data_IF_611135708226
#
_entry.id   IF_611135708226
#
_cell.length_a   1.000
_cell.length_b   1.000
_cell.length_c   1.000
_cell.angle_alpha   90.00
_cell.angle_beta   90.00
_cell.angle_gamma   90.00
#
_symmetry.space_group_name_H-M   'P 1'
#
loop_
_entity.id
_entity.type
_entity.pdbx_description
1 polymer ?
#
# COMPACT_ATOMS: atom_id res chain seq x y z
N UNK A 1 -45.88 -3.87 21.04
CA UNK A 1 -45.28 -5.18 19.65
C UNK A 1 -43.64 -4.63 19.33
N UNK A 2 -42.56 -4.75 19.56
CA UNK A 2 -41.67 -4.52 19.07
C UNK A 2 -40.70 -5.17 17.94
N UNK A 3 -40.99 -4.78 16.47
CA UNK A 3 -40.69 -5.75 15.61
C UNK A 3 -39.09 -7.07 16.03
N UNK A 4 -39.38 -7.81 15.92
CA UNK A 4 -37.91 -8.89 16.52
C UNK A 4 -37.52 -9.39 15.18
N UNK A 5 -36.54 -9.09 15.24
CA UNK A 5 -35.55 -9.48 14.58
C UNK A 5 -34.69 -8.29 13.84
N UNK A 6 -34.17 -7.33 13.80
CA UNK A 6 -33.47 -6.67 13.06
C UNK A 6 -32.50 -7.65 12.09
N UNK A 7 -32.92 -7.23 10.43
CA UNK A 7 -31.79 -8.58 9.58
C UNK A 7 -30.70 -8.53 10.16
N UNK A 8 -30.37 -9.92 10.10
CA UNK A 8 -28.57 -10.02 10.75
C UNK A 8 -27.90 -10.57 9.90
N UNK A 9 -27.04 -10.20 9.43
CA UNK A 9 -26.04 -10.64 8.80
C UNK A 9 -25.71 -9.95 7.48
N UNK A 10 -25.50 -10.51 6.10
CA UNK A 10 -25.18 -9.75 5.20
C UNK A 10 -26.63 -8.81 4.34
N UNK A 11 -27.87 -8.83 4.58
CA UNK A 11 -28.89 -8.31 4.40
C UNK A 11 -28.87 -6.92 5.28
N UNK A 12 -28.63 -6.78 6.17
CA UNK A 12 -28.64 -5.41 7.03
C UNK A 12 -27.61 -4.89 6.75
N UNK A 13 -26.32 -5.59 6.49
CA UNK A 13 -25.07 -4.86 6.07
C UNK A 13 -25.14 -4.26 4.88
N UNK A 14 -26.36 -4.80 3.78
CA UNK A 14 -26.48 -4.05 2.17
C UNK A 14 -27.31 -3.46 2.21
N UNK A 15 -28.64 -3.04 3.56
CA UNK A 15 -29.23 -2.09 4.02
C UNK A 15 -28.67 -0.89 4.37
N UNK A 16 -27.99 -0.83 5.07
CA UNK A 16 -27.12 -0.09 6.01
C UNK A 16 -26.58 1.06 4.66
N UNK A 17 -25.87 0.00 4.09
CA UNK A 17 -24.89 0.52 2.77
C UNK A 17 -25.71 1.05 1.90
N UNK A 18 -26.92 0.71 1.73
CA UNK A 18 -27.98 1.19 0.95
C UNK A 18 -28.33 2.71 1.47
N UNK A 19 -28.45 2.45 2.36
CA UNK A 19 -28.96 3.85 3.14
C UNK A 19 -28.27 5.18 3.08
N UNK A 20 -26.53 4.73 3.41
CA UNK A 20 -25.89 5.36 3.17
C UNK A 20 -25.48 5.96 1.89
N UNK A 21 -25.66 5.27 0.84
CA UNK A 21 -25.42 5.62 -0.53
C UNK A 21 -27.29 6.60 -0.85
N UNK A 22 -28.30 5.73 -0.49
CA UNK A 22 -29.64 6.78 -0.53
C UNK A 22 -29.03 8.33 -0.25
N UNK A 23 -28.40 8.46 0.86
CA UNK A 23 -28.39 9.75 1.56
C UNK A 23 -27.32 10.77 0.39
N UNK A 24 -26.17 10.13 -0.17
CA UNK A 24 -25.46 10.71 -0.77
C UNK A 24 -25.89 11.21 -2.53
N UNK A 25 -27.08 9.99 -2.71
CA UNK A 25 -27.75 10.03 -3.89
C UNK A 25 -28.67 11.56 -3.55
N UNK A 26 -29.22 11.66 -2.46
CA UNK A 26 -30.46 12.69 -2.42
C UNK A 26 -29.70 14.03 -2.32
N UNK A 27 -28.34 14.05 -2.17
CA UNK A 27 -27.54 15.90 -2.42
C UNK A 27 -26.90 15.77 -3.56
N UNK A 28 -26.28 14.68 -4.16
CA UNK A 28 -25.54 14.50 -5.06
C UNK A 28 -25.99 14.13 -6.40
N UNK A 29 -27.05 14.23 -6.46
CA UNK A 29 -28.81 13.96 -8.07
C UNK A 29 -28.09 13.31 -9.31
N UNK A 30 -27.47 14.32 -10.04
CA UNK A 30 -26.72 14.19 -11.18
C UNK A 30 -25.70 13.45 -11.24
N UNK A 31 -24.31 13.65 -9.99
CA UNK A 31 -23.49 12.86 -10.24
C UNK A 31 -23.88 11.03 -9.78
N UNK A 32 -24.63 11.08 -9.12
CA UNK A 32 -24.88 10.17 -8.54
C UNK A 32 -25.71 8.74 -9.90
N UNK A 33 -26.19 9.98 -11.00
CA UNK A 33 -26.98 8.87 -12.15
C UNK A 33 -25.61 7.70 -12.99
N UNK A 34 -25.95 6.94 -13.84
CA UNK A 34 -25.23 6.16 -14.77
C UNK A 34 -24.18 7.16 -15.23
N UNK A 35 -23.15 7.31 -15.32
CA UNK A 35 -22.44 7.90 -16.50
C UNK A 35 -21.43 9.32 -15.15
N UNK A 36 -22.04 9.08 -14.25
CA UNK A 36 -21.73 10.05 -12.83
C UNK A 36 -20.40 9.74 -12.29
N UNK A 37 -19.56 10.30 -12.10
CA UNK A 37 -18.03 9.60 -10.35
C UNK A 37 -18.39 8.98 -9.78
N UNK A 38 -19.35 9.92 -8.87
CA UNK A 38 -19.22 8.94 -7.65
C UNK A 38 -20.46 7.46 -7.65
N UNK A 39 -21.24 7.37 -8.75
CA UNK A 39 -21.61 6.70 -9.59
C UNK A 39 -20.53 5.08 -9.44
N UNK A 40 -19.20 5.60 -10.28
CA UNK A 40 -19.00 4.78 -10.72
C UNK A 40 -17.67 4.19 -9.60
N UNK A 41 -17.36 4.98 -8.61
CA UNK A 41 -16.94 4.92 -7.36
C UNK A 41 -17.79 3.70 -6.19
N UNK A 42 -19.05 4.07 -6.34
CA UNK A 42 -19.70 3.26 -5.51
C UNK A 42 -20.28 1.97 -6.22
N UNK A 43 -20.27 1.71 -7.29
CA UNK A 43 -20.19 0.64 -7.97
C UNK A 43 -18.67 -0.27 -8.22
N UNK A 44 -17.48 0.72 -8.30
CA UNK A 44 -16.48 -0.11 -7.70
C UNK A 44 -16.05 -0.26 -6.63
N UNK A 45 -16.82 0.00 -5.48
CA UNK A 45 -16.52 -0.42 -4.15
C UNK A 45 -17.26 -1.15 -3.81
N UNK A 46 -18.34 -1.56 -4.46
CA UNK A 46 -19.25 -2.73 -4.15
C UNK A 46 -18.97 -3.75 -4.87
N UNK A 47 -18.84 -3.99 -6.02
CA UNK A 47 -18.00 -4.85 -6.88
C UNK A 47 -16.82 -5.99 -6.32
N UNK A 48 -15.71 -5.09 -5.41
CA UNK A 48 -14.71 -5.09 -5.43
C UNK A 48 -14.60 -5.40 -4.19
N UNK A 49 -15.86 -5.58 -3.40
CA UNK A 49 -15.92 -5.73 -2.09
C UNK A 49 -17.18 -7.60 -2.18
N UNK A 50 -17.72 -7.43 -3.35
CA UNK A 50 -18.26 -8.57 -3.73
C UNK A 50 -16.86 -9.44 -4.13
N UNK A 51 -15.98 -9.31 -4.44
CA UNK A 51 -15.22 -9.99 -5.66
C UNK A 51 -13.92 -10.44 -4.67
N UNK A 52 -13.61 -9.63 -3.49
CA UNK A 52 -12.88 -9.94 -2.06
C UNK A 52 -13.52 -11.19 -1.66
N UNK A 53 -15.11 -10.61 -1.18
CA UNK A 53 -15.46 -12.36 -0.41
C UNK A 53 -15.58 -13.16 -1.50
N UNK A 54 -16.16 -13.63 -2.72
CA UNK A 54 -16.10 -14.68 -3.46
C UNK A 54 -14.40 -15.31 -3.08
N UNK A 55 -13.31 -14.04 -3.58
CA UNK A 55 -12.08 -14.83 -3.84
C UNK A 55 -11.83 -15.67 -2.49
N UNK A 56 -12.35 -15.10 -0.85
CA UNK A 56 -12.17 -15.86 -0.15
C UNK A 56 -13.14 -16.87 0.53
N UNK A 57 -14.22 -17.24 -0.26
CA UNK A 57 -14.94 -17.82 0.25
C UNK A 57 -14.10 -19.21 -0.81
N UNK A 58 -13.40 -18.69 -1.70
CA UNK A 58 -12.46 -19.73 -2.21
C UNK A 58 -11.64 -20.71 -1.50
N UNK A 59 -11.44 -21.72 -0.61
CA UNK A 59 -11.13 -22.68 0.25
C UNK A 59 -10.48 -23.67 -0.92
N UNK A 60 -8.91 -23.63 -1.20
CA UNK A 60 -8.77 -24.60 -1.96
C UNK A 60 -8.17 -25.63 -0.17
N UNK A 61 -7.98 -27.05 -0.45
CA UNK A 61 -7.84 -27.97 1.07
C UNK A 61 -6.33 -27.78 0.89
N UNK A 62 -5.52 -27.54 0.27
CA UNK A 62 -3.80 -27.58 0.22
C UNK A 62 -3.50 -25.99 0.27
N UNK A 63 -4.38 -25.11 -0.03
CA UNK A 63 -3.84 -23.82 -0.30
C UNK A 63 -4.38 -22.44 0.72
N UNK A 64 -3.84 -21.70 1.57
CA UNK A 64 -4.14 -21.02 2.40
C UNK A 64 -5.02 -20.22 1.84
N UNK A 65 -6.20 -19.70 2.36
CA UNK A 65 -7.56 -18.81 1.93
C UNK A 65 -6.76 -17.64 0.87
N UNK A 66 -7.09 -17.98 -0.14
CA UNK A 66 -6.72 -16.36 -1.48
C UNK A 66 -6.95 -15.20 -1.08
N UNK A 67 -5.89 -14.12 -1.03
CA UNK A 67 -5.92 -13.03 -0.44
C UNK A 67 -7.25 -12.34 -0.97
N UNK A 68 -8.13 -11.61 0.10
CA UNK A 68 -9.02 -10.77 -0.70
C UNK A 68 -8.54 -9.74 -1.76
N UNK A 69 -7.50 -9.63 -1.71
CA UNK A 69 -7.13 -8.32 -2.08
C UNK A 69 -7.10 -9.01 -3.87
N UNK A 70 -6.78 -10.02 -4.42
CA UNK A 70 -6.88 -10.55 -5.46
C UNK A 70 -8.00 -10.58 -6.06
N UNK A 71 -9.25 -10.55 -5.47
CA UNK A 71 -11.21 -10.68 -6.05
C UNK A 71 -11.34 -9.07 -5.88
N UNK A 72 -10.65 -8.08 -5.25
CA UNK A 72 -10.80 -6.71 -5.19
C UNK A 72 -10.29 -6.05 -6.99
N UNK A 73 -9.20 -6.44 -6.99
CA UNK A 73 -7.95 -6.18 -7.93
C UNK A 73 -9.14 -6.48 -9.54
N UNK A 74 -9.25 -8.05 -9.43
CA UNK A 74 -9.99 -8.51 -10.36
C UNK A 74 -11.45 -7.46 -10.87
N UNK A 75 -12.04 -7.39 -10.16
CA UNK A 75 -12.97 -6.94 -10.11
C UNK A 75 -12.90 -5.33 -10.79
N UNK A 76 -12.14 -4.67 -10.45
CA UNK A 76 -11.86 -3.42 -10.65
C UNK A 76 -11.18 -3.25 -12.12
N UNK A 77 -10.32 -4.54 -12.48
CA UNK A 77 -10.00 -4.91 -13.63
C UNK A 77 -11.60 -5.23 -15.04
N UNK A 78 -12.36 -6.28 -14.36
CA UNK A 78 -13.33 -6.49 -14.58
C UNK A 78 -14.31 -5.35 -15.30
N UNK A 79 -14.35 -4.24 -14.59
CA UNK A 79 -15.62 -2.93 -14.89
C UNK A 79 -14.67 -2.27 -15.70
N UNK A 80 -13.81 -2.60 -15.98
CA UNK A 80 -12.94 -1.55 -17.02
C UNK A 80 -12.79 -2.01 -18.20
N UNK A 81 -12.47 -3.62 -18.22
CA UNK A 81 -12.44 -3.96 -19.82
C UNK A 81 -14.03 -4.44 -20.48
N UNK A 82 -14.92 -4.82 -19.55
CA UNK A 82 -16.08 -5.07 -20.25
C UNK A 82 -17.06 -3.81 -20.96
N UNK A 83 -17.02 -3.34 -22.22
CA UNK A 83 -17.36 -2.16 -22.84
C UNK A 83 -18.85 -1.87 -22.40
N UNK A 84 -19.99 -3.06 -21.53
CA UNK A 84 -21.20 -2.37 -21.62
C UNK A 84 -20.58 -1.87 -20.07
N UNK A 85 -20.05 -2.07 -19.21
CA UNK A 85 -20.45 -1.78 -18.24
C UNK A 85 -19.15 -0.49 -17.72
N UNK A 86 -18.41 -0.58 -18.62
CA UNK A 86 -17.47 0.80 -18.89
C UNK A 86 -17.67 1.95 -19.12
N UNK A 87 -18.78 2.14 -20.07
CA UNK A 87 -19.63 3.17 -20.72
C UNK A 87 -20.74 3.73 -19.54
N UNK A 88 -21.07 2.64 -18.46
CA UNK A 88 -21.71 3.01 -17.68
C UNK A 88 -20.81 3.53 -16.46
N UNK A 89 -19.97 3.43 -15.67
CA UNK A 89 -18.90 3.16 -14.49
C UNK A 89 -18.04 4.01 -15.15
N UNK A 90 -18.02 5.32 -15.46
CA UNK A 90 -16.70 6.50 -15.55
C UNK A 90 -16.22 6.79 -14.03
N UNK A 91 -14.91 7.16 -13.65
CA UNK A 91 -14.55 6.99 -12.62
C UNK A 91 -13.70 8.03 -13.16
N UNK A 92 -13.41 9.20 -12.41
CA UNK A 92 -12.74 10.58 -12.71
C UNK A 92 -11.20 9.96 -12.09
N UNK A 93 -9.89 10.38 -12.96
CA UNK A 93 -8.62 10.39 -12.72
C UNK A 93 -8.12 10.65 -11.26
N UNK A 94 -8.72 12.48 -11.23
CA UNK A 94 -8.10 13.05 -10.55
C UNK A 94 -8.97 12.23 -8.49
N UNK A 95 -10.30 12.13 -9.00
CA UNK A 95 -10.87 11.33 -7.74
C UNK A 95 -9.78 9.66 -7.18
N UNK A 96 -9.65 9.20 -8.47
CA UNK A 96 -9.24 7.86 -8.20
C UNK A 96 -8.27 7.52 -7.71
N UNK A 97 -6.92 9.52 -8.38
CA UNK A 97 -5.71 9.06 -7.50
C UNK A 97 -5.95 9.81 -6.42
N UNK A 98 -6.70 10.57 -5.37
CA UNK A 98 -7.22 11.22 -4.18
C UNK A 98 -7.55 10.11 -3.41
N UNK A 99 -8.62 8.86 -3.55
CA UNK A 99 -8.73 7.88 -2.72
C UNK A 99 -7.47 6.99 -2.82
N UNK A 100 -6.56 6.77 -3.65
CA UNK A 100 -5.33 6.04 -3.57
C UNK A 100 -4.47 6.93 -2.87
N UNK A 101 -4.42 8.10 -2.96
CA UNK A 101 -3.75 8.60 -1.91
C UNK A 101 -4.21 8.23 -0.19
N UNK A 102 -5.58 8.33 0.06
CA UNK A 102 -5.86 8.18 1.18
C UNK A 102 -5.78 7.06 1.66
N UNK A 103 -5.82 5.89 0.91
CA UNK A 103 -5.25 4.85 1.34
C UNK A 103 -3.92 4.36 1.42
N UNK A 104 -3.47 4.78 1.18
CA UNK A 104 -1.69 5.13 1.12
C UNK A 104 -1.57 5.55 2.48
N UNK A 105 -2.58 6.98 3.06
CA UNK A 105 -2.29 7.19 4.20
C UNK A 105 -2.50 6.27 5.35
N UNK A 106 -3.22 6.13 5.24
CA UNK A 106 -4.35 5.06 5.69
C UNK A 106 -3.23 3.92 6.30
N UNK A 107 -2.81 2.76 5.29
CA UNK A 107 -2.26 1.71 5.39
C UNK A 107 -0.87 2.34 6.36
N UNK A 108 -0.11 3.30 6.09
CA UNK A 108 1.39 3.76 6.35
C UNK A 108 1.18 4.09 7.62
N UNK A 109 -0.20 4.84 8.19
CA UNK A 109 -0.41 4.92 9.61
C UNK A 109 -0.05 3.68 10.65
N UNK A 110 -1.33 2.29 9.76
CA UNK A 110 -1.26 1.61 10.37
C UNK A 110 0.07 0.59 10.54
N UNK A 111 0.67 0.98 9.08
CA UNK A 111 2.58 0.33 9.56
C UNK A 111 2.64 0.81 10.49
N UNK A 112 2.76 2.42 10.79
CA UNK A 112 3.99 3.25 11.81
C UNK A 112 3.56 2.77 13.27
N UNK A 113 1.87 2.51 13.39
CA UNK A 113 1.29 1.93 14.33
C UNK A 113 1.57 0.35 14.89
N UNK A 114 1.79 -0.46 13.80
CA UNK A 114 2.42 -1.75 13.60
C UNK A 114 3.93 -1.86 14.61
N UNK A 115 5.36 -0.58 14.36
CA UNK A 115 6.31 -1.20 14.33
C UNK A 115 6.29 -1.09 15.94
N UNK A 116 7.86 -1.86 16.02
CA UNK A 116 8.32 -2.32 17.61
C UNK A 116 9.72 -1.41 17.61
N UNK A 117 9.63 -0.48 18.30
CA UNK A 117 10.93 0.30 18.50
C UNK A 117 12.52 -0.40 19.08
N UNK A 118 12.25 -1.96 19.69
CA UNK A 118 13.33 -2.48 20.23
C UNK A 118 13.84 -2.91 19.04
N UNK A 119 12.88 -3.92 18.35
CA UNK A 119 13.23 -4.92 17.20
C UNK A 119 13.51 -3.66 16.42
N UNK A 120 13.33 -2.46 15.91
CA UNK A 120 13.66 -1.66 14.82
C UNK A 120 15.20 -1.42 15.16
N UNK A 121 15.29 -0.70 16.55
CA UNK A 121 16.70 -0.09 17.24
C UNK A 121 18.04 -1.30 16.74
N UNK A 122 17.55 -3.09 16.74
CA UNK A 122 18.54 -3.89 16.84
C UNK A 122 18.73 -4.10 15.29
N UNK A 123 17.66 -3.80 14.62
CA UNK A 123 17.60 -4.18 13.02
C UNK A 123 18.11 -3.07 12.39
N UNK A 124 18.75 -1.79 12.60
CA UNK A 124 18.54 -0.72 12.00
C UNK A 124 19.54 -0.83 10.75
N UNK A 125 20.67 -1.44 10.78
CA UNK A 125 21.64 -1.40 9.74
C UNK A 125 20.73 -2.54 9.01
N UNK A 126 20.79 -3.38 8.93
CA UNK A 126 19.89 -4.48 8.18
C UNK A 126 18.52 -4.09 7.34
N UNK A 127 17.72 -3.03 8.23
CA UNK A 127 16.57 -1.89 7.22
C UNK A 127 17.17 -1.46 6.57
N UNK A 128 18.27 -0.70 6.82
CA UNK A 128 18.99 0.24 5.79
C UNK A 128 19.37 -0.50 4.54
N UNK A 129 20.17 -1.68 4.26
CA UNK A 129 20.75 -2.99 3.32
C UNK A 129 19.76 -3.08 2.58
N UNK A 130 18.02 -3.57 3.35
CA UNK A 130 17.31 -4.18 2.84
C UNK A 130 16.49 -2.81 1.71
N UNK A 131 16.48 -1.96 2.65
CA UNK A 131 15.56 -0.39 1.82
C UNK A 131 16.39 0.16 0.79
N UNK A 132 17.42 -0.16 0.50
CA UNK A 132 18.29 0.44 -0.38
C UNK A 132 18.97 -0.67 -1.03
N UNK A 133 19.97 -2.08 -1.22
CA UNK A 133 20.24 -2.45 -1.78
C UNK A 133 19.51 -3.40 -2.78
N UNK A 134 18.41 -3.91 -2.45
CA UNK A 134 17.46 -5.02 -3.41
C UNK A 134 16.84 -3.50 -4.28
N UNK A 135 16.67 -2.18 -3.97
CA UNK A 135 15.73 -0.91 -4.70
C UNK A 135 16.76 -0.89 -6.05
N UNK A 136 17.88 -0.60 -5.08
CA UNK A 136 18.94 -0.12 -6.27
C UNK A 136 19.35 -0.94 -7.69
N UNK A 137 19.84 -2.29 -7.02
CA UNK A 137 19.78 -3.32 -7.92
C UNK A 137 19.05 -3.92 -8.97
N UNK A 138 17.29 -3.90 -8.45
CA UNK A 138 16.47 -4.19 -9.39
C UNK A 138 16.07 -2.94 -10.34
N UNK A 139 16.13 -1.62 -9.64
CA UNK A 139 16.10 -0.47 -10.76
C UNK A 139 17.20 -0.54 -12.18
N UNK A 140 18.43 -0.86 -11.08
CA UNK A 140 19.85 -1.20 -12.25
C UNK A 140 19.42 -1.85 -13.30
N UNK A 141 18.86 -3.11 -12.81
CA UNK A 141 18.43 -4.72 -13.94
C UNK A 141 17.53 -4.43 -14.57
N UNK A 142 16.55 -3.57 -14.37
CA UNK A 142 15.22 -3.83 -15.42
C UNK A 142 15.55 -2.30 -15.96
N UNK A 143 16.24 -1.53 -15.97
CA UNK A 143 16.96 -0.19 -16.89
C UNK A 143 17.71 -1.10 -17.64
N UNK A 144 18.46 -1.79 -17.37
CA UNK A 144 19.42 -2.51 -18.15
C UNK A 144 18.98 -3.34 -19.33
N UNK A 145 17.91 -4.13 -18.65
CA UNK A 145 17.44 -5.20 -19.46
C UNK A 145 16.05 -4.65 -20.22
N UNK A 146 15.26 -3.44 -19.85
CA UNK A 146 14.32 -2.66 -20.44
C UNK A 146 14.97 -1.76 -21.83
N UNK A 147 16.47 -1.41 -21.89
CA UNK A 147 17.33 -0.66 -22.84
C UNK A 147 17.53 -1.81 -24.05
N UNK A 148 17.73 -3.04 -23.54
CA UNK A 148 18.02 -3.89 -24.27
C UNK A 148 17.11 -5.02 -25.04
N UNK A 149 15.64 -4.97 -24.53
CA UNK A 149 14.66 -5.77 -24.78
C UNK A 149 13.50 -5.34 -25.06
N UNK A 150 13.21 -4.09 -24.52
CA UNK A 150 12.34 -3.00 -25.11
C UNK A 150 12.40 -1.97 -25.95
N UNK A 151 14.05 -1.43 -25.65
CA UNK A 151 14.41 -0.50 -26.82
C UNK A 151 14.80 0.67 -25.76
N UNK A 152 14.03 1.10 -24.42
CA UNK A 152 13.67 1.94 -23.94
C UNK A 152 15.24 2.89 -24.14
N UNK A 153 15.35 4.48 -24.17
CA UNK A 153 16.49 4.95 -23.84
C UNK A 153 16.94 5.03 -22.35
N UNK A 154 18.01 4.62 -21.82
CA UNK A 154 18.83 4.75 -20.95
C UNK A 154 17.84 5.97 -19.65
N UNK A 155 17.81 6.70 -19.83
CA UNK A 155 17.13 7.35 -18.94
C UNK A 155 15.08 6.87 -18.49
N UNK A 156 14.48 6.50 -19.76
CA UNK A 156 13.61 5.81 -19.49
C UNK A 156 13.11 4.41 -18.77
N UNK A 157 14.43 3.50 -19.31
CA UNK A 157 14.93 2.28 -18.45
C UNK A 157 14.94 2.52 -16.82
N UNK A 158 15.95 3.48 -16.34
CA UNK A 158 15.61 4.12 -15.47
C UNK A 158 14.69 4.46 -14.61
N UNK A 159 14.08 5.33 -15.19
CA UNK A 159 12.22 5.63 -14.88
C UNK A 159 11.38 4.29 -14.48
N UNK A 160 11.77 3.33 -15.89
CA UNK A 160 11.02 1.92 -15.24
C UNK A 160 11.47 1.26 -14.49
N UNK A 161 12.71 1.44 -14.13
CA UNK A 161 13.37 0.49 -13.19
C UNK A 161 12.88 1.02 -11.34
N UNK A 162 12.88 2.48 -11.42
CA UNK A 162 12.67 2.77 -10.30
C UNK A 162 10.81 3.04 -10.24
N UNK A 163 10.29 2.66 -11.02
CA UNK A 163 8.97 2.45 -10.83
C UNK A 163 8.94 1.14 -10.68
N UNK A 164 9.53 -0.31 -10.76
CA UNK A 164 9.30 -1.41 -10.60
C UNK A 164 10.23 -1.52 -9.13
N UNK A 165 11.43 -0.66 -8.86
CA UNK A 165 12.20 -1.31 -7.50
C UNK A 165 11.24 -0.76 -6.47
N UNK A 166 9.89 0.01 -6.46
CA UNK A 166 9.39 -0.09 -5.38
C UNK A 166 8.38 -1.38 -4.59
N UNK A 167 8.88 -1.37 -3.04
CA UNK A 167 7.88 -2.63 -2.89
C UNK A 167 6.18 -2.09 -2.43
N UNK A 168 5.61 -2.54 -2.67
CA UNK A 168 3.85 -2.49 -1.96
C UNK A 168 3.11 -2.22 -0.39
N UNK A 169 3.86 -1.98 0.08
CA UNK A 169 3.22 -1.62 1.43
C UNK A 169 1.62 -2.12 1.52
N UNK A 170 0.74 -1.76 0.76
CA UNK A 170 -0.32 -2.68 0.85
C UNK A 170 -0.73 -3.83 0.61
N UNK A 171 0.64 -4.40 -0.11
CA UNK A 171 0.38 -6.04 0.17
C UNK A 171 0.99 -6.47 1.43
N UNK A 172 1.92 -5.90 1.79
CA UNK A 172 2.91 -6.21 2.65
C UNK A 172 2.95 -6.38 4.09
N UNK A 173 2.48 -4.66 4.34
CA UNK A 173 1.53 -4.36 5.49
C UNK A 173 0.93 -5.46 6.33
N UNK A 174 -0.23 -5.51 5.49
CA UNK A 174 -1.47 -6.35 6.12
C UNK A 174 -0.90 -7.64 6.76
N UNK A 175 -0.29 -8.23 5.55
CA UNK A 175 0.28 -9.27 6.11
C UNK A 175 1.30 -9.63 7.08
N UNK A 176 2.07 -8.63 6.79
CA UNK A 176 3.31 -8.85 8.31
C UNK A 176 2.15 -8.38 9.28
N UNK A 177 1.55 -7.72 9.84
CA UNK A 177 0.52 -7.19 10.90
C UNK A 177 -0.49 -8.24 11.36
N UNK A 178 -0.80 -9.39 10.19
CA UNK A 178 -1.29 -10.62 10.62
C UNK A 178 -0.67 -11.37 10.97
N UNK A 179 0.65 -12.11 10.48
CA UNK A 179 1.95 -12.73 10.93
C UNK A 179 2.24 -12.28 12.38
N UNK A 180 2.39 -11.27 12.44
CA UNK A 180 2.81 -10.22 14.05
C UNK A 180 1.61 -11.09 14.96
N UNK A 181 0.41 -10.28 14.08
CA UNK A 181 -0.75 -10.99 15.71
C UNK A 181 -0.79 -12.33 15.76
N UNK A 182 0.00 -13.11 15.20
CA UNK A 182 -0.29 -14.65 14.94
C UNK A 182 1.07 -14.99 15.79
N UNK A 183 1.89 -14.41 16.17
CA UNK A 183 3.03 -14.49 16.79
C UNK A 183 4.80 -15.38 16.05
N UNK A 184 4.28 -14.89 14.77
CA UNK A 184 5.13 -15.64 13.48
C UNK A 184 6.44 -14.11 13.73
N UNK A 185 7.75 -14.46 13.64
CA UNK A 185 8.85 -14.06 13.31
C UNK A 185 8.93 -12.63 14.18
N UNK A 186 7.96 -12.66 14.82
CA UNK A 186 8.14 -11.42 16.23
C UNK A 186 9.41 -11.56 17.36
N UNK A 187 9.78 -12.39 17.93
CA UNK A 187 11.28 -12.49 18.45
C UNK A 187 12.40 -12.18 17.83
N UNK A 188 12.22 -12.09 16.25
CA UNK A 188 13.55 -11.33 15.49
C UNK A 188 13.51 -10.68 14.79
N UNK A 189 12.26 -9.68 14.96
CA UNK A 189 11.65 -8.25 14.83
C UNK A 189 11.46 -8.62 12.99
N UNK A 190 11.28 -9.52 12.06
CA UNK A 190 10.90 -9.61 11.00
C UNK A 190 10.04 -8.60 10.28
N UNK A 191 8.70 -9.16 10.78
CA UNK A 191 7.66 -8.33 10.45
C UNK A 191 7.60 -7.05 10.20
N UNK A 192 8.45 -6.27 11.57
CA UNK A 192 8.62 -4.60 11.54
C UNK A 192 9.86 -4.41 10.95
N UNK A 193 11.22 -5.41 10.69
CA UNK A 193 11.84 -5.30 9.74
C UNK A 193 11.32 -4.68 8.27
N UNK A 194 10.59 -5.54 7.98
CA UNK A 194 9.64 -5.40 6.61
C UNK A 194 8.91 -4.33 6.38
N UNK A 195 8.12 -3.78 7.09
CA UNK A 195 7.47 -3.01 7.07
C UNK A 195 7.81 -1.28 7.41
N UNK A 196 9.30 -1.17 8.15
CA UNK A 196 10.32 0.15 7.73
C UNK A 196 10.68 -0.09 6.66
N UNK A 197 11.86 -0.92 6.24
CA UNK A 197 11.99 -1.18 5.18
C UNK A 197 11.95 -0.82 3.89
N UNK A 198 10.41 -1.38 3.59
CA UNK A 198 9.47 -1.07 2.49
C UNK A 198 9.40 0.66 2.34
N UNK A 199 8.90 1.17 3.50
CA UNK A 199 8.91 2.95 2.94
C UNK A 199 9.93 3.32 3.10
N UNK A 200 11.16 2.79 3.40
CA UNK A 200 12.17 3.28 2.85
C UNK A 200 12.62 3.19 1.43
N UNK A 201 12.38 1.96 1.19
CA UNK A 201 12.34 1.64 -0.52
C UNK A 201 11.80 2.09 -1.14
N UNK A 202 10.28 2.42 -1.12
CA UNK A 202 9.19 3.74 -1.46
C UNK A 202 9.84 4.94 -1.37
N UNK A 203 10.62 5.71 -0.70
CA UNK A 203 11.18 6.83 -0.83
C UNK A 203 12.56 6.76 -1.44
N UNK A 204 13.16 5.76 -1.68
CA UNK A 204 14.43 5.52 -2.62
C UNK A 204 13.92 5.56 -4.32
N UNK A 205 12.61 4.38 -4.06
CA UNK A 205 12.18 4.53 -5.51
C UNK A 205 11.96 6.01 -5.65
N UNK A 206 10.89 6.24 -4.87
CA UNK A 206 10.11 8.04 -5.73
C UNK A 206 11.22 8.75 -6.18
N UNK A 207 11.89 8.81 -5.28
CA UNK A 207 12.69 10.12 -5.65
C UNK A 207 13.92 9.79 -6.56
N UNK A 208 14.19 8.53 -7.14
CA UNK A 208 14.91 7.94 -8.22
C UNK A 208 14.31 8.17 -9.22
N UNK A 209 12.78 7.76 -9.35
CA UNK A 209 11.83 8.33 -10.41
C UNK A 209 11.73 9.63 -10.88
N UNK A 210 11.54 10.25 -9.64
CA UNK A 210 11.07 11.96 -9.82
C UNK A 210 12.65 12.56 -10.68
N UNK A 211 13.67 11.93 -9.82
CA UNK A 211 15.04 12.20 -10.48
C UNK A 211 14.76 11.95 -12.09
N UNK A 212 14.97 10.96 -12.58
CA UNK A 212 15.07 10.28 -13.89
C UNK A 212 14.04 11.03 -14.82
N UNK A 213 12.77 11.24 -14.27
CA UNK A 213 11.63 12.06 -14.60
C UNK A 213 11.89 13.58 -15.17
N UNK A 214 12.60 13.95 -14.00
CA UNK A 214 13.52 15.68 -13.92
C UNK A 214 14.45 15.21 -15.60
N UNK A 215 15.35 14.37 -15.32
CA UNK A 215 16.44 14.44 -16.55
C UNK A 215 15.77 13.86 -17.67
N UNK A 216 14.55 12.95 -18.09
CA UNK A 216 13.85 12.81 -19.41
C UNK A 216 13.39 14.30 -20.14
N UNK A 217 12.88 15.11 -19.22
CA UNK A 217 11.77 16.71 -19.53
C UNK A 217 12.59 17.60 -18.87
N UNK A 218 14.11 17.55 -19.05
CA UNK A 218 15.09 19.01 -19.21
C UNK A 218 14.58 19.58 -17.73
N UNK A 219 14.04 19.17 -16.62
CA UNK A 219 13.43 19.96 -15.44
C UNK A 219 14.21 20.34 -14.79
N UNK A 220 15.24 21.61 -14.76
CA UNK A 220 16.39 21.64 -13.61
C UNK A 220 17.54 21.15 -13.64
N UNK A 221 18.55 21.33 -12.70
CA UNK A 221 19.91 20.54 -13.16
C UNK A 221 19.51 19.12 -12.33
N UNK A 222 20.58 17.86 -12.68
CA UNK A 222 20.59 17.10 -12.54
C UNK A 222 20.94 16.71 -10.61
N UNK A 223 22.15 17.24 -10.73
CA UNK A 223 22.11 18.09 -8.90
C UNK A 223 21.16 18.52 -8.00
N UNK A 224 20.30 19.43 -8.67
CA UNK A 224 19.01 19.57 -7.67
C UNK A 224 18.32 18.74 -7.81
N UNK A 225 18.02 17.72 -8.19
CA UNK A 225 17.11 16.50 -8.36
C UNK A 225 17.75 15.61 -7.32
N UNK A 226 18.83 15.44 -7.61
CA UNK A 226 19.48 14.60 -6.60
C UNK A 226 19.28 15.08 -4.88
N UNK A 227 19.47 16.30 -4.88
CA UNK A 227 19.09 17.15 -3.64
C UNK A 227 18.34 17.15 -3.14
N UNK A 228 17.26 17.29 -4.04
CA UNK A 228 15.40 17.16 -4.18
C UNK A 228 15.39 16.10 -3.21
N UNK A 229 15.85 14.70 -3.76
CA UNK A 229 15.32 13.78 -3.05
C UNK A 229 16.43 13.57 -1.60
N UNK A 230 17.51 14.07 -1.32
CA UNK A 230 17.77 13.58 -0.05
C UNK A 230 17.09 14.64 1.04
N UNK A 231 16.41 16.04 0.52
CA UNK A 231 15.48 16.68 1.17
C UNK A 231 14.25 16.40 1.15
N UNK A 232 14.05 15.09 0.57
CA UNK A 232 12.21 14.56 0.81
C UNK A 232 12.64 13.31 1.65
N UNK A 233 13.51 12.87 1.79
CA UNK A 233 14.03 11.92 3.08
C UNK A 233 13.82 12.99 4.32
N UNK A 234 14.58 13.43 4.37
CA UNK A 234 15.11 14.43 5.65
C UNK A 234 13.55 15.59 5.55
N UNK A 235 12.93 15.89 5.29
CA UNK A 235 12.01 16.82 5.37
C UNK A 235 10.42 15.95 6.32
N UNK A 236 10.46 14.66 5.33
CA UNK A 236 9.57 13.81 5.74
C UNK A 236 9.41 13.18 7.13
N UNK A 237 10.91 13.04 7.53
CA UNK A 237 11.71 12.56 8.96
C UNK A 237 11.32 13.92 10.20
N UNK A 238 11.96 14.86 9.13
CA UNK A 238 11.55 15.79 10.35
C UNK A 238 10.36 16.55 10.43
N UNK A 239 9.78 16.41 9.71
CA UNK A 239 8.16 16.49 9.72
C UNK A 239 6.87 15.44 10.60
N UNK A 240 7.37 14.21 10.28
CA UNK A 240 7.44 13.27 10.96
C UNK A 240 7.23 13.23 12.59
N UNK A 241 8.58 13.45 13.05
CA UNK A 241 8.99 13.97 14.48
C UNK A 241 8.29 15.18 15.20
N UNK A 242 8.61 16.12 14.21
CA UNK A 242 7.13 17.08 15.09
C UNK A 242 6.08 17.08 15.48
N UNK A 243 5.78 16.54 13.73
CA UNK A 243 3.97 15.91 14.13
C UNK A 243 4.01 15.33 14.73
N UNK A 244 4.52 13.82 15.26
CA UNK A 244 4.73 12.46 16.13
C UNK A 244 4.94 13.14 17.98
N UNK A 245 5.56 14.09 17.91
CA UNK A 245 5.49 14.93 19.31
C UNK A 245 4.59 15.73 19.52
N UNK A 246 3.53 16.28 18.80
CA UNK A 246 2.53 17.20 18.77
C UNK A 246 1.27 16.60 19.60
N UNK A 247 1.27 15.41 18.63
CA UNK A 247 0.01 14.66 18.66
C UNK A 247 0.53 13.87 20.27
N UNK A 248 1.81 13.33 21.07
CA UNK A 248 1.45 12.85 21.97
C UNK A 248 1.12 13.85 23.08
N UNK A 249 1.31 15.18 22.73
CA UNK A 249 0.68 16.49 23.54
C UNK A 249 -1.24 16.82 23.48
N UNK A 250 -1.12 16.35 22.31
CA UNK A 250 -2.71 16.81 21.92
C UNK A 250 -3.33 15.61 21.42
N UNK A 251 -4.79 14.92 21.88
CA UNK A 251 -5.49 15.82 23.19
C UNK A 251 -4.94 15.75 24.77
N UNK A 252 -5.39 16.22 25.21
CA UNK A 252 -4.58 16.57 26.83
C UNK A 252 -5.98 15.29 27.16
N UNK A 253 -5.15 14.70 28.23
CA UNK A 253 -5.72 13.63 28.91
C UNK A 253 -7.41 13.55 29.09
N UNK A 254 -7.18 14.76 29.92
CA UNK A 254 -9.09 15.39 30.42
C UNK A 254 -10.04 15.29 28.99
N UNK A 255 -9.74 14.82 28.40
CA UNK A 255 -11.02 14.99 27.04
C UNK A 255 -11.59 13.59 27.32
N UNK A 256 -12.83 13.29 27.43
CA UNK A 256 -13.76 12.09 27.00
C UNK A 256 -13.49 11.66 24.97
N UNK A 257 -13.83 10.49 25.08
CA UNK A 257 -13.14 9.57 24.00
C UNK A 257 -11.93 10.15 23.34
N UNK A 258 -11.05 10.45 24.11
CA UNK A 258 -9.48 10.03 23.98
C UNK A 258 -8.92 9.54 22.75
N UNK A 259 -9.22 7.70 22.86
CA UNK A 259 -8.86 6.88 21.70
C UNK A 259 -9.59 7.80 20.63
N UNK A 260 -10.57 7.82 19.70
CA UNK A 260 -11.29 8.13 18.86
C UNK A 260 -10.64 9.84 18.26
N UNK A 261 -10.10 10.42 19.22
CA UNK A 261 -9.35 12.27 18.89
C UNK A 261 -8.29 11.56 18.31
N UNK A 262 -7.37 10.78 18.99
CA UNK A 262 -6.14 10.53 18.72
C UNK A 262 -6.44 9.56 17.58
N UNK A 263 -6.89 8.89 17.12
CA UNK A 263 -7.08 8.19 15.98
C UNK A 263 -7.34 9.20 14.71
N UNK A 264 -8.61 9.86 15.03
CA UNK A 264 -9.19 11.23 13.68
C UNK A 264 -7.62 11.96 13.55
N UNK A 265 -6.74 12.61 15.18
CA UNK A 265 -6.09 13.52 14.43
C UNK A 265 -4.97 13.12 14.06
N UNK A 266 -4.47 11.58 14.41
CA UNK A 266 -3.59 10.66 13.78
C UNK A 266 -3.69 10.56 11.93
N UNK A 267 -4.67 9.93 11.40
CA UNK A 267 -5.27 9.47 10.52
C UNK A 267 -5.17 11.17 9.24
N UNK A 268 -5.76 12.17 10.30
CA UNK A 268 -6.37 13.31 9.65
C UNK A 268 -4.71 14.20 9.07
N UNK A 269 -3.78 14.16 10.17
CA UNK A 269 -2.35 14.62 9.83
C UNK A 269 -1.50 14.15 8.88
N UNK A 270 -2.06 12.51 8.63
CA UNK A 270 -1.10 11.30 7.59
C UNK A 270 -2.02 11.80 6.70
N UNK A 271 -3.47 11.90 6.24
CA UNK A 271 -3.76 12.35 5.30
C UNK A 271 -3.46 13.99 4.33
N UNK A 272 -3.33 14.77 5.78
CA UNK A 272 -2.52 15.87 5.40
C UNK A 272 -1.24 16.21 4.88
N UNK A 273 -0.28 15.24 5.50
CA UNK A 273 0.60 14.91 4.99
C UNK A 273 1.23 14.54 3.65
N UNK A 274 0.16 13.11 2.79
CA UNK A 274 0.47 12.77 2.15
C UNK A 274 -0.07 13.85 1.18
N UNK A 275 -0.98 14.73 0.66
CA UNK A 275 -1.64 15.72 0.03
C UNK A 275 -0.63 17.27 0.37
N UNK A 276 -0.42 17.56 1.65
CA UNK A 276 0.11 18.62 1.66
C UNK A 276 2.12 18.81 0.92
N UNK A 277 2.43 17.29 1.02
CA UNK A 277 3.82 16.98 0.52
C UNK A 277 3.99 16.97 -1.26
N UNK A 278 2.66 16.56 -1.70
CA UNK A 278 2.40 16.40 -3.05
C UNK A 278 2.28 18.20 -3.41
N UNK A 279 1.73 19.08 -2.51
CA UNK A 279 1.42 20.72 -3.10
C UNK A 279 2.87 21.15 -2.55
N UNK A 280 3.56 20.83 -1.88
CA UNK A 280 5.04 21.07 -1.66
C UNK A 280 6.16 20.99 -2.11
N UNK A 281 5.79 20.30 -3.51
CA UNK A 281 6.38 19.50 -4.46
C UNK A 281 7.38 18.65 -3.99
N UNK A 282 7.29 17.78 -3.00
CA UNK A 282 7.94 16.77 -2.54
C UNK A 282 6.95 15.67 -2.04
N UNK A 283 6.40 15.10 -3.43
CA UNK A 283 5.63 13.63 -2.94
C UNK A 283 6.13 12.72 -2.13
N UNK A 284 7.35 11.81 -2.23
CA UNK A 284 7.80 11.73 -1.60
C UNK A 284 8.34 11.22 0.38
N UNK A 285 8.19 12.61 0.44
CA UNK A 285 7.96 13.04 2.08
C UNK A 285 7.00 12.47 2.64
N UNK A 286 5.76 12.55 1.93
CA UNK A 286 4.23 12.22 2.33
C UNK A 286 4.27 11.01 3.37
N UNK A 287 4.78 10.14 2.62
CA UNK A 287 4.48 8.41 3.54
C UNK A 287 5.49 8.53 4.08
N UNK A 288 6.74 8.64 4.16
CA UNK A 288 7.60 8.43 5.20
C UNK A 288 7.02 9.66 6.37
N UNK A 289 6.93 10.91 6.41
CA UNK A 289 5.83 11.42 7.53
C UNK A 289 5.00 10.90 8.28
N UNK A 290 3.91 10.20 7.35
CA UNK A 290 2.76 9.52 7.89
C UNK A 290 3.52 8.29 9.23
N UNK A 291 4.22 7.68 8.36
CA UNK A 291 4.97 6.23 8.87
C UNK A 291 5.48 6.67 10.84
N UNK A 292 6.38 7.78 10.08
CA UNK A 292 6.88 8.41 11.88
C UNK A 292 6.31 9.10 12.30
N UNK A 293 5.48 9.72 12.02
CA UNK A 293 4.40 10.64 12.50
C UNK A 293 3.79 9.37 13.60
N UNK A 294 3.09 8.31 13.35
CA UNK A 294 2.20 7.22 13.89
C UNK A 294 3.20 6.04 14.16
N UNK A 295 4.33 6.09 13.50
CA UNK A 295 5.45 5.14 14.85
C UNK A 295 5.31 6.27 16.41
N UNK A 296 6.46 7.57 16.14
CA UNK A 296 5.94 8.31 17.60
C UNK A 296 5.01 8.30 18.19
N UNK A 297 4.09 8.81 17.44
CA UNK A 297 2.74 8.71 18.46
C UNK A 297 2.69 7.50 19.16
N UNK A 298 2.38 6.01 18.55
CA UNK A 298 2.27 5.19 19.02
C UNK A 298 3.21 5.32 20.08
N UNK A 299 4.73 5.11 20.54
CA UNK A 299 5.39 5.42 21.63
C UNK A 299 4.94 5.82 22.59
N UNK A 300 4.23 7.39 22.33
CA UNK A 300 3.72 8.20 23.84
C UNK A 300 2.63 7.45 24.19
N UNK A 301 1.87 6.45 23.55
CA UNK A 301 0.35 6.14 23.73
C UNK A 301 0.58 4.91 24.82
N UNK A 302 1.29 4.19 24.83
CA UNK A 302 1.34 2.88 25.24
C UNK A 302 1.20 1.97 25.33
N UNK A 303 -0.09 1.18 26.16
CA UNK A 303 -1.09 0.33 26.22
C UNK A 303 -2.47 1.09 24.91
N UNK A 304 -2.50 2.18 25.47
CA UNK A 304 -3.79 3.11 24.23
C UNK A 304 -3.33 3.11 22.67
N UNK A 305 -2.48 2.86 22.57
CA UNK A 305 -1.75 2.17 20.93
C UNK A 305 -2.73 0.99 20.38
N UNK A 306 -3.03 0.28 20.55
CA UNK A 306 -3.69 -0.80 20.63
C UNK A 306 -4.85 -0.90 19.94
N UNK A 307 -5.47 0.36 20.72
CA UNK A 307 -7.21 0.52 20.82
C UNK A 307 -7.26 2.33 19.20
N UNK A 308 -6.14 2.64 19.09
CA UNK A 308 -5.94 3.65 18.00
C UNK A 308 -5.92 2.43 17.18
N UNK A 309 -4.90 1.36 16.87
CA UNK A 309 -4.76 0.61 15.99
C UNK A 309 -5.73 -0.02 15.32
N UNK A 310 -6.71 0.18 16.37
CA UNK A 310 -8.08 -1.21 15.81
C UNK A 310 -9.06 0.17 15.07
N UNK A 311 -8.78 1.10 15.54
CA UNK A 311 -9.74 2.34 14.64
C UNK A 311 -9.10 2.28 13.69
N UNK A 312 -7.78 2.27 13.00
CA UNK A 312 -7.14 2.34 12.19
C UNK A 312 -7.57 1.62 11.24
N UNK A 313 -7.44 0.34 11.79
CA UNK A 313 -7.93 -0.72 10.79
C UNK A 313 -8.93 -0.59 10.48
N UNK A 314 -10.24 0.21 10.84
CA UNK A 314 -11.65 0.17 10.66
C UNK A 314 -11.64 0.63 9.03
N UNK A 315 -10.70 2.20 9.64
CA UNK A 315 -10.74 3.22 8.34
C UNK A 315 -9.90 2.09 7.49
N UNK A 316 -9.04 1.09 7.20
CA UNK A 316 -8.50 0.34 6.18
C UNK A 316 -9.13 -0.17 5.46
N UNK A 317 -10.00 -1.14 6.40
CA UNK A 317 -11.25 -1.97 5.70
C UNK A 317 -12.49 -1.73 5.14
N UNK A 318 -11.96 -0.37 5.04
CA UNK A 318 -12.88 0.99 4.27
C UNK A 318 -12.51 0.92 2.95
N UNK A 319 -11.02 1.63 3.02
CA UNK A 319 -10.27 2.06 2.02
C UNK A 319 -9.25 1.14 1.34
N UNK A 320 -9.52 -0.01 1.50
CA UNK A 320 -8.74 -1.58 1.16
C UNK A 320 -9.42 -1.57 -0.23
N UNK A 321 -10.84 -2.15 -0.42
CA UNK A 321 -11.74 -2.43 -1.54
C UNK A 321 -11.39 -1.37 -2.64
N UNK A 322 -11.43 0.11 -1.97
CA UNK A 322 -11.49 0.77 -3.12
C UNK A 322 -9.88 1.59 -3.57
N UNK A 323 -8.97 0.81 -2.90
CA UNK A 323 -7.70 1.51 -3.48
C UNK A 323 -7.48 0.17 -4.29
N UNK A 324 -7.29 -1.23 -3.63
CA UNK A 324 -7.22 -2.64 -4.74
C UNK A 324 -8.28 -2.30 -6.19
N UNK A 325 -9.35 -1.80 -5.90
CA UNK A 325 -10.71 -1.62 -6.91
C UNK A 325 -10.15 -0.80 -7.83
N UNK A 326 -9.94 0.58 -7.70
CA UNK A 326 -9.04 1.70 -8.53
C UNK A 326 -7.77 1.13 -9.34
N UNK A 327 -6.90 0.32 -8.56
CA UNK A 327 -5.81 0.11 -9.07
C UNK A 327 -6.07 -1.08 -10.14
N UNK A 328 -6.95 -1.88 -10.09
CA UNK A 328 -7.88 -2.82 -11.06
C UNK A 328 -8.30 -2.09 -11.82
N UNK A 329 -9.27 -1.29 -11.72
CA UNK A 329 -10.01 -0.14 -12.66
C UNK A 329 -8.89 0.79 -13.58
N UNK A 330 -7.34 1.11 -13.42
CA UNK A 330 -6.51 1.79 -14.45
C UNK A 330 -6.09 0.77 -15.55
N UNK A 331 -6.34 -0.50 -15.26
CA UNK A 331 -5.59 -1.28 -15.90
C UNK A 331 -6.81 -1.36 -17.48
N UNK A 332 -6.07 -1.37 -18.63
CA UNK A 332 -6.89 -1.57 -19.73
C UNK A 332 -6.17 -1.93 -20.89
N UNK A 333 -6.79 -3.50 -21.03
CA UNK A 333 -6.07 -3.98 -21.79
C UNK A 333 -6.30 -4.42 -23.71
N UNK A 334 -7.07 -2.81 -23.61
CA UNK A 334 -7.16 -2.21 -25.19
C UNK A 334 -6.30 -1.69 -25.58
N UNK A 335 -5.31 -1.13 -24.70
CA UNK A 335 -3.98 -0.52 -25.15
C UNK A 335 -2.88 -0.98 -24.84
N UNK A 336 -2.74 -2.41 -24.43
CA UNK A 336 -1.26 -3.35 -24.62
C UNK A 336 -1.37 -3.85 -26.25
N UNK A 337 -0.03 -3.87 -26.83
CA UNK A 337 0.34 -4.15 -27.98
C UNK A 337 1.04 -5.76 -27.17
N UNK A 338 0.35 -6.82 -27.98
CA UNK A 338 1.38 -8.44 -27.54
C UNK A 338 2.55 -8.58 -26.96
N UNK A 339 3.21 -8.28 -28.52
CA UNK A 339 4.84 -8.25 -28.05
C UNK A 339 5.32 -7.45 -27.39
N UNK A 340 5.05 -6.08 -26.79
CA UNK A 340 5.70 -5.34 -25.65
C UNK A 340 5.17 -5.85 -24.50
N UNK A 341 4.01 -6.51 -24.18
CA UNK A 341 3.51 -7.63 -23.01
C UNK A 341 4.16 -8.37 -22.78
N UNK A 342 4.59 -8.95 -23.87
CA UNK A 342 5.31 -10.58 -23.51
C UNK A 342 6.95 -9.66 -23.21
N UNK A 343 7.40 -8.94 -23.88
CA UNK A 343 8.95 -8.54 -23.29
C UNK A 343 9.30 -7.82 -22.02
N UNK A 344 7.88 -7.20 -21.76
CA UNK A 344 7.62 -6.20 -20.20
C UNK A 344 7.23 -7.39 -19.21
N UNK A 345 7.10 -8.44 -19.63
CA UNK A 345 7.23 -9.65 -18.45
C UNK A 345 8.22 -10.28 -18.13
N UNK A 346 9.02 -10.77 -19.45
CA UNK A 346 10.33 -10.99 -19.58
C UNK A 346 10.82 -10.22 -18.64
N UNK A 347 11.09 -8.71 -19.03
CA UNK A 347 11.46 -7.79 -18.18
C UNK A 347 11.76 -7.94 -16.50
N UNK A 348 10.18 -7.66 -16.31
CA UNK A 348 10.00 -7.83 -14.94
C UNK A 348 10.53 -8.78 -13.88
N UNK A 349 10.71 -10.09 -15.13
CA UNK A 349 10.64 -11.53 -14.18
C UNK A 349 12.27 -11.63 -13.78
N UNK A 350 13.23 -10.92 -14.72
CA UNK A 350 14.56 -11.31 -14.69
C UNK A 350 14.37 -10.04 -13.59
N UNK A 351 14.35 -8.68 -13.52
CA UNK A 351 14.53 -7.92 -12.77
C UNK A 351 14.25 -8.36 -11.40
N UNK A 352 13.08 -9.22 -11.20
CA UNK A 352 12.81 -9.82 -9.79
C UNK A 352 13.16 -10.90 -9.27
N UNK A 353 13.96 -11.49 -10.22
CA UNK A 353 14.99 -12.61 -9.87
C UNK A 353 16.34 -12.41 -9.09
N UNK A 354 16.58 -11.14 -9.95
CA UNK A 354 18.25 -10.39 -9.37
C UNK A 354 17.19 -9.71 -8.24
N UNK A 355 16.18 -9.54 -7.71
CA UNK A 355 16.14 -8.37 -6.48
C UNK A 355 15.96 -10.02 -5.23
N UNK A 356 15.24 -10.50 -5.83
CA UNK A 356 15.24 -11.75 -4.71
C UNK A 356 16.69 -12.63 -4.61
N UNK A 357 17.52 -12.74 -5.20
CA UNK A 357 18.95 -12.99 -5.12
C UNK A 357 19.16 -12.52 -3.92
N UNK A 358 19.22 -10.51 -4.79
CA UNK A 358 20.31 -9.88 -3.90
C UNK A 358 19.56 -9.50 -2.31
N UNK A 359 18.57 -9.57 -2.26
CA UNK A 359 17.74 -9.58 -1.23
C UNK A 359 18.21 -10.69 -0.03
N UNK A 360 18.61 -11.83 -0.59
CA UNK A 360 19.03 -13.06 0.08
C UNK A 360 20.21 -12.74 0.89
N UNK A 361 21.29 -12.04 -0.47
CA UNK A 361 22.43 -11.75 0.11
C UNK A 361 22.29 -10.66 1.45
N UNK A 362 21.33 -9.55 0.97
CA UNK A 362 21.74 -8.59 1.90
C UNK A 362 21.29 -8.69 3.41
N UNK A 363 20.55 -9.83 3.50
CA UNK A 363 20.03 -10.51 5.04
C UNK A 363 21.10 -11.46 5.46
N UNK A 364 22.39 -12.04 4.90
CA UNK A 364 23.16 -13.14 4.84
C UNK A 364 23.65 -12.74 6.76
N UNK A 365 24.32 -11.61 6.85
CA UNK A 365 24.78 -11.34 7.63
C UNK A 365 23.89 -10.61 8.99
N UNK A 366 22.62 -10.79 8.76
CA UNK A 366 22.17 -10.25 10.15
C UNK A 366 21.06 -11.31 11.14
N UNK A 367 22.17 -12.21 11.24
CA UNK A 367 21.71 -13.18 12.32
C UNK A 367 20.74 -14.13 12.21
N UNK A 368 19.83 -14.21 11.10
CA UNK A 368 18.44 -14.96 10.81
C UNK A 368 19.08 -15.92 10.19
N UNK A 369 17.82 -17.19 10.54
CA UNK A 369 17.87 -18.40 10.22
C UNK A 369 18.09 -18.40 8.73
N UNK A 370 18.39 -19.48 7.91
CA UNK A 370 18.15 -20.21 6.15
C UNK A 370 16.65 -19.64 5.84
N UNK A 371 15.93 -20.21 6.61
CA UNK A 371 14.10 -20.59 6.18
C UNK A 371 13.95 -18.52 6.44
N UNK A 372 14.58 -17.93 7.67
CA UNK A 372 14.27 -16.41 7.85
C UNK A 372 14.25 -15.91 6.80
N UNK A 373 15.75 -16.04 5.97
CA UNK A 373 16.05 -15.36 5.09
C UNK A 373 15.85 -15.52 3.79
N UNK A 374 15.00 -16.76 3.31
CA UNK A 374 14.13 -17.30 2.39
C UNK A 374 12.66 -16.39 2.32
N UNK A 375 12.61 -16.28 3.34
CA UNK A 375 11.34 -15.74 3.84
C UNK A 375 11.28 -14.42 3.56
N UNK A 376 12.29 -13.34 3.86
CA UNK A 376 12.24 -11.82 3.75
C UNK A 376 12.41 -11.57 2.16
N UNK A 377 13.30 -12.37 1.56
CA UNK A 377 13.80 -12.56 0.38
C UNK A 377 12.53 -12.62 -0.92
N UNK A 378 11.59 -13.71 -0.11
CA UNK A 378 10.30 -14.08 -1.15
C UNK A 378 9.25 -12.68 -0.86
N UNK A 379 9.24 -12.35 0.53
CA UNK A 379 8.58 -11.12 1.18
C UNK A 379 8.57 -10.09 -0.01
N UNK A 380 9.59 -9.34 -0.01
CA UNK A 380 10.07 -8.43 -0.23
C UNK A 380 9.80 -8.07 -1.95
N UNK A 381 8.67 -9.44 -2.53
CA UNK A 381 8.31 -9.42 -4.43
C UNK A 381 7.42 -8.15 -4.69
N UNK A 382 6.23 -8.01 -3.97
CA UNK A 382 5.34 -7.69 -4.09
C UNK A 382 4.97 -5.83 -4.81
N UNK A 383 4.88 -5.62 -5.90
CA UNK A 383 4.47 -4.60 -6.80
C UNK A 383 2.86 -4.07 -6.61
N UNK A 384 2.64 -3.16 -6.23
CA UNK A 384 0.97 -2.28 -6.23
C UNK A 384 0.84 -0.86 -6.35
N UNK A 385 0.99 -0.47 -5.26
CA UNK A 385 0.84 1.16 -4.78
C UNK A 385 1.02 1.86 -5.96
N UNK A 386 3.20 2.22 -5.31
CA UNK A 386 4.13 3.15 -6.06
C UNK A 386 3.53 2.86 -7.36
N UNK A 387 3.90 1.82 -7.89
CA UNK A 387 3.68 1.83 -9.31
C UNK A 387 2.49 1.90 -10.04
N UNK A 388 0.82 2.09 -8.88
CA UNK A 388 -0.18 2.49 -9.44
C UNK A 388 -0.24 4.32 -9.54
N UNK A 389 0.72 4.60 -8.61
CA UNK A 389 0.66 5.83 -8.16
C UNK A 389 1.74 6.96 -8.94
N UNK A 390 2.62 6.32 -9.39
CA UNK A 390 3.97 7.02 -10.67
C UNK A 390 3.79 6.41 -11.87
N UNK A 391 3.04 5.44 -11.74
CA UNK A 391 3.62 4.65 -13.62
C UNK A 391 2.84 5.19 -14.36
N UNK A 392 1.99 6.18 -14.00
CA UNK A 392 1.41 6.97 -15.51
C UNK A 392 1.79 8.41 -15.43
N UNK A 393 3.03 8.85 -14.69
CA UNK A 393 3.21 10.19 -14.81
C UNK A 393 3.79 10.65 -15.70
N UNK A 394 4.60 9.89 -15.98
CA UNK A 394 5.87 9.57 -17.01
C UNK A 394 4.98 10.29 -18.44
N UNK A 395 4.26 9.13 -18.65
CA UNK A 395 2.98 8.85 -19.64
C UNK A 395 2.41 10.28 -19.64
N UNK A 396 1.51 11.40 -18.69
CA UNK A 396 0.82 12.04 -18.59
C UNK A 396 1.75 13.01 -18.90
N UNK A 397 3.06 13.12 -18.40
CA UNK A 397 4.02 14.21 -18.78
C UNK A 397 4.42 14.37 -20.13
N UNK A 398 4.76 13.45 -20.27
CA UNK A 398 5.13 13.21 -22.24
C UNK A 398 3.94 14.04 -23.25
N UNK A 399 2.09 13.18 -22.92
CA UNK A 399 1.37 13.89 -23.42
C UNK A 399 1.26 15.41 -23.34
N UNK A 400 0.90 16.07 -21.63
CA UNK A 400 1.44 17.58 -21.47
C UNK A 400 2.71 18.68 -22.27
N UNK A 401 3.51 17.84 -23.14
CA UNK A 401 4.54 18.14 -24.09
C UNK A 401 4.01 18.09 -25.63
N UNK A 402 3.50 17.61 -25.89
CA UNK A 402 2.88 16.71 -27.19
C UNK A 402 4.00 16.13 -27.68
N UNK A 403 5.00 15.71 -27.26
CA UNK A 403 6.36 14.63 -27.77
C UNK A 403 5.53 13.02 -27.66
N UNK A 404 5.33 12.47 -29.03
CA UNK A 404 4.79 11.14 -29.78
C UNK A 404 5.60 10.32 -29.10
N UNK A 405 6.93 10.43 -29.28
CA UNK A 405 8.24 9.43 -29.10
C UNK A 405 8.22 9.36 -27.50
N UNK A 406 8.21 9.99 -26.90
CA UNK A 406 8.14 10.19 -25.01
C UNK A 406 7.24 9.11 -24.55
N UNK A 407 5.38 9.96 -25.75
CA UNK A 407 4.60 9.14 -25.26
C UNK A 407 4.46 7.63 -25.34
N UNK A 408 4.86 7.05 -26.51
CA UNK A 408 5.42 5.74 -26.67
C UNK A 408 6.10 5.27 -25.11
N UNK A 409 7.44 5.32 -24.82
CA UNK A 409 8.01 5.23 -23.76
C UNK A 409 7.33 5.03 -22.74
N UNK A 410 6.47 6.30 -22.43
CA UNK A 410 5.88 6.73 -21.37
C UNK A 410 4.66 5.40 -21.66
N UNK A 411 3.78 4.85 -22.77
CA UNK A 411 3.35 3.61 -22.37
C UNK A 411 3.86 2.34 -22.15
N UNK A 412 5.33 1.96 -22.49
CA UNK A 412 5.97 0.90 -22.06
C UNK A 412 5.87 0.64 -20.78
N UNK A 413 6.47 1.93 -20.31
CA UNK A 413 6.35 2.05 -18.52
C UNK A 413 4.92 2.18 -17.57
N UNK A 414 4.18 2.80 -18.20
CA UNK A 414 2.76 2.33 -17.73
C UNK A 414 2.69 0.78 -18.04
N UNK A 415 2.55 0.25 -19.15
CA UNK A 415 2.09 -1.23 -19.59
C UNK A 415 2.64 -2.34 -18.56
N UNK A 416 3.76 -2.15 -18.09
CA UNK A 416 5.09 -3.14 -17.60
C UNK A 416 4.82 -2.96 -16.10
N UNK A 417 4.72 -1.26 -15.61
CA UNK A 417 4.29 -0.94 -14.32
C UNK A 417 2.50 -2.04 -13.92
N UNK A 418 1.68 -2.00 -14.79
CA UNK A 418 0.33 -2.44 -14.91
C UNK A 418 0.07 -4.00 -14.75
N UNK A 419 1.47 -4.75 -15.45
CA UNK A 419 1.47 -6.19 -15.28
C UNK A 419 2.98 -6.31 -14.03
N UNK A 420 3.14 -5.31 -13.78
CA UNK A 420 4.14 -5.62 -12.72
C UNK A 420 2.97 -6.14 -11.29
N UNK A 421 1.85 -5.22 -11.01
CA UNK A 421 1.31 -5.11 -10.50
C UNK A 421 -0.10 -6.39 -10.24
N UNK A 422 -0.45 -6.77 -11.86
CA UNK A 422 -1.51 -7.95 -12.07
C UNK A 422 -0.72 -9.74 -11.61
N UNK A 423 0.67 -9.62 -11.97
CA UNK A 423 1.63 -10.40 -11.65
C UNK A 423 1.58 -10.66 -10.24
N UNK A 424 2.88 -9.82 -9.76
CA UNK A 424 3.28 -9.74 -8.42
C UNK A 424 2.69 -9.17 -7.09
N UNK A 425 1.85 -8.47 -6.84
CA UNK A 425 0.88 -8.77 -5.99
C UNK A 425 0.18 -9.97 -5.35
N UNK A 426 -0.88 -10.34 -6.12
CA UNK A 426 -1.46 -11.67 -5.79
C UNK A 426 -0.42 -12.88 -5.75
N UNK A 427 0.42 -13.11 -6.28
CA UNK A 427 2.02 -14.09 -6.11
C UNK A 427 2.48 -13.85 -4.96
N UNK A 428 2.74 -12.64 -4.64
CA UNK A 428 3.47 -11.96 -3.32
C UNK A 428 2.78 -12.41 -2.41
N UNK A 429 1.14 -12.18 -2.12
CA UNK A 429 0.73 -11.86 -1.13
C UNK A 429 0.16 -13.06 -0.90
N UNK A 430 -0.10 -14.58 -1.99
CA UNK A 430 -0.34 -16.37 -1.83
C UNK A 430 1.32 -16.68 -1.18
N UNK A 431 2.66 -15.82 -1.49
CA UNK A 431 3.80 -16.42 -0.87
C UNK A 431 3.82 -16.12 0.66
N UNK A 432 3.78 -14.79 0.99
CA UNK A 432 3.99 -14.61 1.97
C UNK A 432 3.08 -15.33 3.27
N UNK A 433 1.64 -15.50 2.64
CA UNK A 433 0.58 -16.69 3.09
C UNK A 433 1.32 -17.55 3.34
N UNK A 434 1.86 -18.24 2.19
CA UNK A 434 1.97 -19.81 2.73
C UNK A 434 3.65 -19.75 3.35
N UNK A 435 4.26 -18.93 3.25
CA UNK A 435 5.49 -18.87 3.67
C UNK A 435 6.00 -18.83 5.19
N UNK A 436 5.39 -17.32 5.58
CA UNK A 436 5.00 -16.86 6.67
C UNK A 436 5.16 -18.05 7.94
N UNK A 437 4.21 -19.22 8.04
CA UNK A 437 3.47 -20.16 9.08
C UNK A 437 4.94 -21.48 8.62
N UNK A 438 5.57 -21.29 7.63
CA UNK A 438 6.21 -22.62 7.40
C UNK A 438 8.04 -22.36 7.80
N UNK A 439 8.11 -21.25 7.71
CA UNK A 439 9.43 -20.91 7.69
C UNK A 439 9.63 -19.69 8.25
N UNK A 440 8.97 -18.83 9.43
CA UNK A 440 8.90 -18.35 10.31
C UNK A 440 8.57 -19.05 11.57
N UNK A 441 9.55 -18.68 12.76
CA UNK A 441 9.08 -19.54 13.97
C UNK A 441 8.04 -18.62 14.78
N UNK A 442 7.19 -18.92 15.68
CA UNK A 442 6.71 -19.11 16.98
C UNK A 442 7.36 -18.78 18.18
N UNK A 443 7.00 -18.01 19.17
CA UNK A 443 7.83 -18.00 20.93
C UNK A 443 7.53 -19.73 20.55
N UNK A 444 8.44 -20.49 21.56
CA UNK A 444 8.77 -21.74 21.95
C UNK A 444 7.55 -21.20 23.53
N UNK A 445 7.82 -20.29 24.27
CA UNK A 445 6.63 -20.59 25.76
C UNK A 445 5.46 -19.26 25.13
N UNK A 446 4.33 -19.98 25.03
CA UNK A 446 2.96 -19.78 25.18
C UNK A 446 2.70 -20.44 26.08
N UNK A 447 3.00 -20.12 27.34
CA UNK A 447 1.78 -20.98 28.41
C UNK A 447 0.33 -20.82 27.89
N UNK A 448 -0.30 -21.28 28.21
CA UNK A 448 -1.94 -20.59 27.64
C UNK A 448 -2.68 -19.59 28.80
N UNK A 449 -2.78 -18.65 28.01
CA UNK A 449 -3.82 -17.48 28.31
C UNK A 449 -4.54 -17.39 27.29
N UNK A 450 -5.81 -17.53 27.64
CA UNK A 450 -7.02 -17.54 26.45
C UNK A 450 -6.82 -16.21 26.71
N UNK A 451 -7.30 -15.81 25.06
CA UNK A 451 -7.46 -14.58 24.55
C UNK A 451 -8.75 -14.33 24.36
N UNK A 452 -9.75 -13.90 25.15
CA UNK A 452 -10.89 -13.49 25.31
C UNK A 452 -11.37 -12.24 23.96
N UNK A 453 -11.98 -12.78 22.61
CA UNK A 453 -12.66 -11.86 22.09
C UNK A 453 -13.28 -11.06 22.87
N UNK A 454 -12.97 -9.59 22.74
CA UNK A 454 -13.85 -8.19 23.35
C UNK A 454 -15.25 -8.58 22.36
N UNK A 455 -16.17 -8.44 23.05
CA UNK A 455 -17.66 -8.25 22.05
C UNK A 455 -18.02 -6.97 21.64
N UNK A 456 -18.87 -6.42 20.54
CA UNK A 456 -18.40 -5.16 19.99
C UNK A 456 -19.33 -4.39 21.27
N UNK A 457 -20.42 -5.44 21.85
CA UNK A 457 -21.16 -4.25 22.98
C UNK A 457 -20.82 -3.80 24.48
N UNK A 458 -19.18 -3.93 24.29
CA UNK A 458 -17.97 -3.89 25.92
C UNK A 458 -17.77 -1.77 25.46
N UNK A 459 -17.87 -1.73 23.78
CA UNK A 459 -17.31 -0.71 23.09
C UNK A 459 -17.95 0.49 23.42
N UNK A 460 -19.76 0.17 23.54
CA UNK A 460 -20.26 1.43 23.65
C UNK A 460 -20.69 1.74 25.17
N UNK A 461 -20.62 0.59 26.11
CA UNK A 461 -21.59 0.53 26.98
C UNK A 461 -20.21 0.97 28.09
N UNK A 462 -19.31 1.49 28.61
CA UNK A 462 -18.34 2.52 29.48
C UNK A 462 -18.50 2.15 30.89
N UNK A 463 -18.56 0.69 31.01
CA UNK A 463 -18.51 0.38 32.63
C UNK A 463 -16.84 -0.06 32.35
N UNK A 464 -16.87 0.57 33.66
CA UNK A 464 -15.10 0.66 34.39
C UNK A 464 -15.20 -0.70 35.00
N UNK A 465 -14.52 -1.40 34.38
CA UNK A 465 -14.15 -2.66 35.31
C UNK A 465 -12.97 -2.06 36.49
N UNK A 466 -13.61 -2.10 37.92
CA UNK A 466 -13.31 -1.98 39.19
C UNK A 466 -12.76 -3.43 39.35
N UNK A 467 -11.19 -3.37 40.30
CA UNK A 467 -10.33 -4.41 40.54
C UNK A 467 -9.69 -5.15 39.75
#
# INVERSE_FOLDING_TARGET
RFCPCPPRGLLASLITKAVLFGVVWSITEDECLPGGNLFGITILFICALLGGRLVALIRLPKLPPFPPLLGMLLMGFLLRNIPVVSDGVKIDFRWSASLRNIALAVILTRAGLGLDPTALKKLKSVCLRLACGPCLIEACTAALISHFLIGLPWVWGFILGFVLGAVSPAVVVPSMLLLQKDGYGIEQGIPTLLMAAGSFDDILAITGFTTCLGMAFATGSTWYNLLRGVLEVAGGLVAGIILGFLIQYFPSVDQKHLVMKRSFLVLGLSVFAVFGSGVAGFPGSGGLCTLVLAFLAGLGWGREKARVEEVVGWAWDVFQPLLFGLIGAEIQVSKLEGYTVGLGIASLLIALLVRVLFTFVCVLCAGFNMREKVFIALAWMPKATVQAAIGSTALDMARSRGDKVSENYGMDVLTVAVLSILLTAPVGALVIGLAGPRLLQKPKNSASGERVKPTLSAFFLGRKMSF
#
